data_IF_016177114748
#
_entry.id   IF_016177114748
#
_cell.length_a   1.000
_cell.length_b   1.000
_cell.length_c   1.000
_cell.angle_alpha   90.00
_cell.angle_beta   90.00
_cell.angle_gamma   90.00
#
_symmetry.space_group_name_H-M   'P 1'
#
loop_
_entity.id
_entity.type
_entity.pdbx_description
1 polymer ?
#
# COMPACT_ATOMS: atom_id res chain seq x y z
N UNK A 1 4.08 -5.25 20.34
CA UNK A 1 3.09 -4.00 20.19
C UNK A 1 4.04 -2.85 19.07
N UNK A 2 3.21 -3.29 17.65
CA UNK A 2 4.05 -2.11 16.60
C UNK A 2 2.75 -0.94 16.42
N UNK A 3 3.78 -0.44 15.68
CA UNK A 3 2.54 1.32 15.43
C UNK A 3 2.87 1.44 14.02
N UNK A 4 1.88 1.72 13.10
CA UNK A 4 2.48 2.13 11.77
C UNK A 4 2.01 3.76 11.53
N UNK A 5 3.15 3.88 10.42
CA UNK A 5 2.71 5.66 9.89
C UNK A 5 1.78 5.23 8.79
N UNK A 6 0.76 6.21 9.03
CA UNK A 6 -0.22 6.53 7.92
C UNK A 6 0.15 7.51 7.28
N UNK A 7 0.18 7.36 5.67
CA UNK A 7 0.16 8.47 4.87
C UNK A 7 1.49 9.56 5.13
N UNK A 8 0.92 10.58 5.56
CA UNK A 8 2.08 11.69 5.85
C UNK A 8 3.28 11.96 5.28
N UNK A 9 2.92 11.88 3.79
CA UNK A 9 4.69 11.94 3.28
C UNK A 9 5.57 13.31 3.28
N UNK A 10 5.30 14.02 3.73
CA UNK A 10 5.90 15.28 4.25
C UNK A 10 6.50 14.86 6.06
N UNK A 11 6.11 14.10 6.53
CA UNK A 11 6.89 13.09 7.92
C UNK A 11 7.80 12.25 7.32
N UNK A 12 7.66 11.69 6.63
CA UNK A 12 8.52 10.10 6.84
C UNK A 12 9.64 10.53 7.27
N UNK A 13 10.87 11.50 6.26
CA UNK A 13 11.70 11.65 6.89
C UNK A 13 12.36 12.14 8.30
N UNK A 14 11.25 12.98 9.12
CA UNK A 14 11.77 13.18 10.43
C UNK A 14 11.15 11.90 11.49
N UNK A 15 10.00 11.05 11.31
CA UNK A 15 9.03 10.50 11.94
C UNK A 15 9.39 8.89 11.56
N UNK A 16 9.74 8.54 10.52
CA UNK A 16 10.41 7.05 9.87
C UNK A 16 10.57 5.79 10.80
N UNK A 17 11.17 6.41 11.94
CA UNK A 17 12.66 5.91 12.58
C UNK A 17 11.42 5.36 13.98
N UNK A 18 10.56 6.16 14.25
CA UNK A 18 9.69 6.02 15.59
C UNK A 18 8.98 5.07 14.77
N UNK A 19 8.30 3.92 13.81
CA UNK A 19 7.08 3.60 13.43
C UNK A 19 8.10 2.04 13.14
N UNK A 20 7.03 1.21 13.21
CA UNK A 20 7.61 -0.06 12.48
C UNK A 20 7.32 -0.74 11.27
N UNK A 21 6.32 -0.01 10.61
CA UNK A 21 5.80 0.11 9.05
C UNK A 21 5.43 1.21 8.73
N UNK A 22 5.34 1.54 7.25
CA UNK A 22 4.22 2.07 6.76
C UNK A 22 2.55 1.82 6.49
N UNK A 23 1.82 2.70 6.03
CA UNK A 23 0.53 2.66 5.49
C UNK A 23 0.36 3.66 4.83
N UNK A 24 -0.24 3.07 3.50
CA UNK A 24 -0.12 4.04 2.43
C UNK A 24 -1.60 4.04 2.01
N UNK A 25 -2.56 4.86 1.26
CA UNK A 25 -3.72 4.98 0.76
C UNK A 25 -3.39 5.44 -0.44
N UNK A 26 -3.19 4.67 -2.31
CA UNK A 26 -3.44 5.78 -3.40
C UNK A 26 -2.34 6.11 -3.90
N UNK A 27 -0.83 5.54 -2.83
CA UNK A 27 0.05 5.89 -3.75
C UNK A 27 0.05 5.97 -5.50
N UNK A 28 -0.31 5.17 -6.11
CA UNK A 28 0.14 4.72 -7.44
C UNK A 28 -1.23 5.69 -8.08
N UNK A 29 -2.22 6.40 -7.93
CA UNK A 29 -2.51 7.23 -8.28
C UNK A 29 -2.19 8.95 -8.15
N UNK A 30 -1.53 8.90 -6.95
CA UNK A 30 -0.70 10.22 -6.68
C UNK A 30 0.42 10.34 -6.95
N UNK A 31 0.81 9.07 -7.71
CA UNK A 31 2.57 8.81 -7.95
C UNK A 31 3.77 9.46 -6.97
N UNK A 32 3.57 8.89 -5.63
CA UNK A 32 4.12 9.07 -4.10
C UNK A 32 4.16 7.83 -3.60
N UNK A 33 4.50 6.80 -4.45
CA UNK A 33 4.71 5.48 -3.81
C UNK A 33 6.11 5.00 -3.59
N UNK A 34 7.54 5.84 -4.81
CA UNK A 34 8.70 5.78 -4.24
C UNK A 34 8.99 6.86 -2.97
N UNK A 35 7.98 7.40 -2.74
CA UNK A 35 8.28 8.33 -1.28
C UNK A 35 8.76 7.20 -0.08
N UNK A 36 8.22 6.21 0.29
CA UNK A 36 8.33 5.25 1.16
C UNK A 36 9.64 4.61 1.24
N UNK A 37 10.55 4.38 -0.32
CA UNK A 37 11.82 3.69 -0.43
C UNK A 37 12.62 3.93 0.56
N UNK A 38 13.30 5.08 0.95
CA UNK A 38 14.56 5.41 1.88
C UNK A 38 13.56 5.51 3.26
N UNK A 39 12.47 5.93 3.74
CA UNK A 39 12.35 5.96 4.94
C UNK A 39 12.00 4.53 5.79
N UNK A 40 11.35 3.79 4.87
CA UNK A 40 10.66 2.29 5.20
C UNK A 40 11.52 1.10 4.22
N UNK A 41 11.49 1.27 3.03
CA UNK A 41 11.37 -0.29 2.38
C UNK A 41 13.12 -0.47 2.50
N UNK A 42 13.78 0.23 2.06
CA UNK A 42 15.54 0.73 2.02
C UNK A 42 16.18 -0.24 3.72
N UNK A 43 14.98 0.19 4.45
CA UNK A 43 15.12 0.24 6.28
C UNK A 43 14.73 -1.43 6.57
N UNK A 44 14.37 -2.32 5.86
CA UNK A 44 13.29 -3.51 5.94
C UNK A 44 12.45 -3.31 6.46
N UNK A 45 11.41 -2.31 6.60
CA UNK A 45 10.30 -2.02 6.90
C UNK A 45 9.24 -1.51 5.72
N UNK A 46 8.17 -2.62 6.50
CA UNK A 46 7.11 -2.83 5.42
C UNK A 46 5.98 -1.85 4.71
N UNK A 47 5.72 -1.81 3.56
CA UNK A 47 4.80 -0.68 3.51
C UNK A 47 3.56 -1.25 2.83
N UNK A 48 2.29 -1.10 3.91
CA UNK A 48 1.16 -1.61 3.21
C UNK A 48 0.26 -0.88 2.54
N UNK A 49 -0.47 -1.02 1.32
CA UNK A 49 -0.43 -0.43 0.49
C UNK A 49 -1.81 -0.57 0.15
N UNK A 50 -3.16 0.88 -0.34
CA UNK A 50 -4.36 0.13 -0.05
C UNK A 50 -4.68 1.10 -2.02
N UNK A 51 -5.23 0.89 -2.63
CA UNK A 51 -5.57 1.17 -3.96
C UNK A 51 -7.38 1.21 -3.92
N UNK A 52 -7.79 2.21 -3.95
CA UNK A 52 -9.41 2.35 -4.53
C UNK A 52 -9.29 2.52 -6.37
N UNK A 53 -9.03 3.31 -6.95
CA UNK A 53 -9.26 4.10 -8.23
C UNK A 53 -8.62 3.41 -9.16
N UNK A 54 -7.17 2.68 -8.66
CA UNK A 54 -6.20 2.02 -9.44
C UNK A 54 -6.38 0.93 -10.27
N UNK A 55 -6.30 0.29 -11.64
CA UNK A 55 -6.40 -0.52 -12.39
C UNK A 55 -5.41 -1.88 -11.86
N UNK A 56 -6.31 -2.85 -11.74
CA UNK A 56 -5.46 -4.05 -11.48
C UNK A 56 -3.91 -4.77 -11.97
N UNK A 57 -3.86 -4.07 -13.07
CA UNK A 57 -2.66 -4.68 -13.91
C UNK A 57 -1.48 -3.78 -13.21
N UNK A 58 -1.68 -2.95 -12.04
CA UNK A 58 -0.26 -1.96 -11.37
C UNK A 58 0.49 -3.49 -10.29
N UNK A 59 -0.33 -4.73 -10.50
CA UNK A 59 0.31 -5.40 -9.51
C UNK A 59 1.85 -5.84 -10.04
N UNK A 60 2.50 -6.02 -11.11
CA UNK A 60 4.02 -6.35 -11.18
C UNK A 60 5.09 -4.99 -10.50
N UNK A 61 4.39 -3.82 -11.14
CA UNK A 61 4.80 -2.60 -10.53
C UNK A 61 5.20 -2.70 -9.23
N UNK A 62 3.41 -2.57 -8.73
CA UNK A 62 3.68 -2.72 -7.08
C UNK A 62 4.49 -3.58 -6.00
N UNK A 63 4.72 -4.84 -6.75
CA UNK A 63 5.50 -6.14 -6.45
C UNK A 63 7.27 -5.92 -6.42
N UNK A 64 7.68 -5.20 -7.31
CA UNK A 64 8.75 -4.42 -7.98
C UNK A 64 9.05 -3.04 -6.72
N UNK A 65 8.15 -2.35 -6.56
CA UNK A 65 8.71 -1.59 -5.49
C UNK A 65 8.47 -1.90 -4.12
N UNK A 66 8.21 -3.63 -4.08
CA UNK A 66 8.05 -4.46 -2.76
C UNK A 66 7.01 -3.30 -1.47
N UNK A 67 5.74 -3.45 -2.76
CA UNK A 67 4.52 -3.14 -1.59
C UNK A 67 3.65 -4.16 -1.52
N UNK A 68 3.49 -4.33 -0.66
CA UNK A 68 2.42 -5.12 -0.26
C UNK A 68 0.93 -4.36 -0.10
N UNK A 69 -0.04 -4.50 -1.69
CA UNK A 69 -0.90 -3.68 -2.09
C UNK A 69 -1.79 -4.62 -1.99
N UNK A 70 -2.92 -4.09 -1.73
CA UNK A 70 -4.55 -4.65 -2.11
C UNK A 70 -5.06 -3.52 -2.65
N UNK A 71 -6.62 -4.05 -3.38
CA UNK A 71 -8.01 -3.00 -4.18
C UNK A 71 -8.85 -3.29 -3.14
N UNK A 72 -9.55 -2.12 -2.79
CA UNK A 72 -10.43 -2.10 -1.53
C UNK A 72 -11.80 -1.02 -2.36
N UNK A 73 -12.99 -1.30 -1.83
CA UNK A 73 -13.70 -0.03 -1.95
C UNK A 73 -13.22 1.36 -0.48
N UNK A 74 -13.81 2.26 -1.00
CA UNK A 74 -13.71 3.43 -0.31
C UNK A 74 -14.27 2.98 1.43
N UNK A 75 -15.28 2.37 1.53
CA UNK A 75 -16.10 1.97 3.31
C UNK A 75 -15.22 0.75 3.44
N UNK A 76 -14.46 -0.29 3.16
CA UNK A 76 -12.98 -0.68 3.37
C UNK A 76 -13.94 -2.33 3.97
N UNK A 77 -14.94 -2.92 3.32
CA UNK A 77 -15.82 -3.96 3.64
C UNK A 77 -14.92 -5.08 3.46
N UNK A 78 -15.79 -5.92 3.92
CA UNK A 78 -14.94 -7.13 3.37
C UNK A 78 -13.80 -7.85 1.92
N UNK A 79 -14.75 -7.31 1.07
CA UNK A 79 -14.58 -7.57 -0.58
C UNK A 79 -12.40 -6.58 -1.11
N UNK A 80 -11.76 -7.68 -0.98
CA UNK A 80 -10.57 -7.25 -1.83
C UNK A 80 -9.98 -8.33 -2.58
N UNK A 81 -9.10 -7.33 -3.21
CA UNK A 81 -7.70 -8.34 -4.34
C UNK A 81 -6.40 -8.05 -3.84
N UNK A 82 -5.33 -9.03 -3.54
CA UNK A 82 -4.18 -8.64 -3.36
C UNK A 82 -2.97 -8.95 -4.55
N UNK A 83 -2.43 -7.94 -4.80
CA UNK A 83 -0.81 -8.27 -5.30
C UNK A 83 0.06 -9.36 -4.65
N UNK A 84 0.13 -9.87 -4.31
CA UNK A 84 0.90 -10.72 -3.92
C UNK A 84 -0.14 -12.38 -2.83
N UNK A 85 -1.01 -12.17 -2.61
CA UNK A 85 -1.68 -13.69 -2.17
C UNK A 85 -3.12 -13.43 -2.97
N UNK A 86 -3.55 -13.94 -3.85
CA UNK A 86 -5.01 -14.38 -4.85
C UNK A 86 -6.09 -15.31 -3.72
N UNK A 87 -5.31 -16.08 -2.67
CA UNK A 87 -6.08 -17.14 -2.01
C UNK A 87 -7.22 -16.45 -1.01
N UNK A 88 -7.24 -15.10 -0.77
CA UNK A 88 -8.20 -14.06 -0.53
C UNK A 88 -8.85 -13.59 -1.41
N UNK A 89 -8.87 -13.12 -2.53
CA UNK A 89 -9.59 -12.41 -3.39
C UNK A 89 -10.89 -12.91 -3.82
N UNK A 90 -11.43 -11.76 -3.78
CA UNK A 90 -13.36 -11.81 -4.60
C UNK A 90 -12.93 -11.67 -5.39
N UNK A 91 -14.07 -11.62 -7.09
CA UNK A 91 -13.62 -11.00 -8.14
C UNK A 91 -12.89 -9.69 -8.31
N UNK A 92 -11.76 -9.33 -8.61
CA UNK A 92 -10.85 -8.19 -8.67
C UNK A 92 -11.79 -7.10 -9.62
N UNK A 93 -12.84 -7.44 -10.55
CA UNK A 93 -13.31 -6.57 -11.26
C UNK A 93 -14.84 -6.30 -10.87
N UNK A 94 -15.04 -6.46 -9.54
CA UNK A 94 -15.84 -6.08 -8.69
C UNK A 94 -15.45 -5.35 -7.77
N UNK A 95 -14.28 -5.33 -6.95
CA UNK A 95 -13.49 -4.78 -5.96
C UNK A 95 -13.54 -3.35 -6.09
N UNK A 96 -12.68 -2.31 -7.34
CA UNK A 96 -12.65 -1.33 -7.79
C UNK A 96 -14.09 -0.61 -7.99
N UNK A 97 -13.96 0.32 -7.95
CA UNK A 97 -15.40 0.92 -8.44
C UNK A 97 -15.35 2.30 -8.69
#
# INVERSE_FOLDING_TARGET
>A
MHVGMKNAIELLGDLSDYYDFGINESCHVWNECGAYKIPFLDKDKPVFNVEYDADYGICDEANEERLDTIFKEYDLNAAMCSCADSSRDVDCSDVTR
#
